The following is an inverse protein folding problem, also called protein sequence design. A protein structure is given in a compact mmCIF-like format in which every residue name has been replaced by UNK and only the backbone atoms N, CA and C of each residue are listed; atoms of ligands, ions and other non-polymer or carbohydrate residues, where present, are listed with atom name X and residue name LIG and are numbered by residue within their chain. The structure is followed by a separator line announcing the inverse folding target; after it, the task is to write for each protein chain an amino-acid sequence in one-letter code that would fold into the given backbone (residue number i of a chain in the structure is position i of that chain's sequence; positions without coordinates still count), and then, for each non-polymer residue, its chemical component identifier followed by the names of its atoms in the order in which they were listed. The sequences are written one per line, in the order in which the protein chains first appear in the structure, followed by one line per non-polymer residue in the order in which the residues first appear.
data_IF_709376834314
#
_entry.id   IF_709376834314
#
_cell.length_a   1.000
_cell.length_b   1.000
_cell.length_c   1.000
_cell.angle_alpha   90.00
_cell.angle_beta   90.00
_cell.angle_gamma   90.00
#
_symmetry.space_group_name_H-M   'P 1'
#
loop_
_entity.id
_entity.type
_entity.pdbx_description
1 polymer ?
#
# COMPACT_ATOMS: atom_id res chain seq x y z
N UNK A 1 -3.17 11.81 -20.37
CA UNK A 1 -2.49 12.60 -18.84
C UNK A 1 -3.42 14.14 -18.94
N UNK A 2 -4.32 12.92 -18.47
CA UNK A 2 -5.23 14.96 -17.81
C UNK A 2 -4.13 15.56 -16.84
N UNK A 3 -4.25 16.59 -16.76
CA UNK A 3 -3.18 17.69 -16.13
C UNK A 3 -4.10 18.17 -14.44
N UNK A 4 -3.69 17.05 -13.64
CA UNK A 4 -4.34 17.14 -12.21
C UNK A 4 -3.94 18.35 -11.40
N UNK A 5 -4.73 19.04 -10.61
CA UNK A 5 -5.09 20.19 -10.42
C UNK A 5 -3.45 20.88 -9.64
N UNK A 6 -2.68 21.40 -10.40
CA UNK A 6 -1.51 22.80 -9.55
C UNK A 6 -1.83 22.80 -8.35
N UNK A 7 -3.25 23.70 -8.31
CA UNK A 7 -4.01 24.28 -7.17
C UNK A 7 -3.54 23.28 -5.72
N UNK A 8 -3.55 21.98 -6.03
CA UNK A 8 -3.70 20.75 -5.13
C UNK A 8 -2.59 21.22 -4.50
N UNK A 9 -1.34 21.07 -5.36
CA UNK A 9 -0.04 21.09 -5.16
C UNK A 9 0.76 21.89 -4.37
N UNK A 10 0.68 22.97 -4.78
CA UNK A 10 0.53 24.34 -3.80
C UNK A 10 0.30 24.14 -2.89
N UNK A 11 -1.28 24.05 -2.37
CA UNK A 11 -1.65 23.82 -1.24
C UNK A 11 -0.82 23.21 -0.39
N UNK A 12 -0.77 21.90 -0.69
CA UNK A 12 0.11 20.71 0.15
C UNK A 12 1.54 21.19 0.22
N UNK A 13 2.40 21.90 -0.42
CA UNK A 13 3.43 22.40 -0.48
C UNK A 13 3.30 23.51 1.04
N UNK A 14 2.81 24.27 1.09
CA UNK A 14 2.16 25.13 1.76
C UNK A 14 2.04 24.25 3.24
N UNK A 15 1.34 23.47 3.08
CA UNK A 15 0.55 22.75 4.31
C UNK A 15 1.93 21.26 4.97
N UNK A 16 3.03 21.17 4.30
CA UNK A 16 3.98 20.11 5.03
C UNK A 16 4.95 21.09 4.88
N UNK A 17 5.35 22.25 4.56
CA UNK A 17 6.18 23.24 4.12
C UNK A 17 7.47 23.04 5.59
N UNK A 18 7.52 22.37 6.34
CA UNK A 18 8.75 22.04 7.39
C UNK A 18 8.79 21.08 7.44
N UNK A 19 8.40 20.14 7.05
CA UNK A 19 7.98 18.42 7.17
C UNK A 19 8.75 17.59 6.37
N UNK A 20 9.72 16.89 6.60
CA UNK A 20 10.29 15.99 5.11
C UNK A 20 10.49 14.64 5.99
N UNK A 21 10.42 13.57 4.81
CA UNK A 21 10.85 12.17 5.88
C UNK A 21 12.60 12.02 5.69
N UNK A 22 13.17 11.97 7.22
CA UNK A 22 14.17 12.18 7.15
C UNK A 22 14.96 10.33 7.01
N UNK A 23 16.67 10.60 7.50
CA UNK A 23 17.28 9.68 7.44
C UNK A 23 17.13 9.05 8.92
N UNK A 24 16.74 9.80 10.02
CA UNK A 24 16.17 8.70 11.42
C UNK A 24 14.80 8.19 11.53
N UNK A 25 13.53 9.01 10.46
CA UNK A 25 12.74 8.11 9.85
C UNK A 25 12.82 6.72 9.23
N UNK A 26 13.60 6.77 8.12
CA UNK A 26 14.23 5.34 7.65
C UNK A 26 14.98 4.06 8.97
N UNK A 27 15.44 4.68 9.38
CA UNK A 27 16.29 3.86 10.29
C UNK A 27 15.36 3.50 11.34
N UNK A 28 14.03 4.02 12.09
CA UNK A 28 12.93 3.62 12.60
C UNK A 28 12.26 2.88 12.42
N UNK A 29 12.04 3.12 10.78
CA UNK A 29 10.96 2.02 10.03
C UNK A 29 12.02 0.68 10.37
N UNK A 30 13.06 0.85 9.64
CA UNK A 30 13.75 -0.55 10.08
C UNK A 30 14.09 -1.38 11.39
N UNK A 31 13.80 -0.66 12.87
CA UNK A 31 13.89 -0.99 13.90
C UNK A 31 12.27 -0.79 14.39
N UNK A 32 11.18 -0.77 13.48
CA UNK A 32 9.72 -1.12 13.56
C UNK A 32 9.62 -2.17 12.87
N UNK A 33 10.13 -2.49 12.04
CA UNK A 33 10.56 -3.85 11.62
C UNK A 33 9.02 -4.41 10.04
N UNK A 34 8.61 -5.25 10.21
CA UNK A 34 7.18 -5.31 9.29
C UNK A 34 5.82 -4.89 9.92
N UNK A 35 5.22 -4.38 9.09
CA UNK A 35 3.83 -4.16 9.53
C UNK A 35 4.32 -2.11 9.73
N UNK A 36 5.55 -2.14 9.96
CA UNK A 36 5.88 -0.08 10.05
C UNK A 36 5.72 0.41 8.92
N UNK A 37 5.37 1.79 9.09
CA UNK A 37 5.09 2.82 8.18
C UNK A 37 5.49 3.90 8.61
N UNK A 38 6.05 4.53 7.02
CA UNK A 38 5.95 6.24 7.27
C UNK A 38 4.66 6.79 6.88
N UNK A 39 3.65 8.11 7.74
CA UNK A 39 3.02 7.97 7.05
C UNK A 39 2.89 9.69 7.07
N UNK A 40 1.97 10.45 6.15
CA UNK A 40 1.73 11.67 6.32
C UNK A 40 0.47 12.00 7.41
N UNK A 41 0.63 12.47 8.42
CA UNK A 41 -0.26 12.74 9.18
C UNK A 41 -0.73 14.45 9.34
N UNK A 42 -2.28 14.46 8.46
CA UNK A 42 -2.64 15.58 8.02
C UNK A 42 -3.32 16.29 9.57
N UNK A 43 -3.38 15.87 10.38
CA UNK A 43 -3.55 16.48 12.05
C UNK A 43 -2.67 16.89 12.88
N UNK A 44 -1.35 16.39 12.44
CA UNK A 44 -0.24 16.95 12.93
C UNK A 44 0.80 17.86 11.83
N UNK A 45 0.40 17.64 10.51
CA UNK A 45 1.11 18.55 9.78
C UNK A 45 2.66 17.95 9.29
N UNK A 46 2.64 16.65 9.51
CA UNK A 46 4.22 15.89 9.84
C UNK A 46 4.60 14.57 9.58
N UNK A 47 5.12 13.75 8.78
CA UNK A 47 5.28 12.73 8.87
C UNK A 47 5.99 12.43 9.95
N UNK A 48 5.24 10.98 9.87
CA UNK A 48 5.95 10.08 11.65
C UNK A 48 5.91 8.50 11.03
N UNK A 49 6.72 7.69 11.87
CA UNK A 49 6.40 6.39 11.75
C UNK A 49 5.74 5.77 12.37
N UNK A 50 4.91 4.83 12.51
CA UNK A 50 3.83 4.09 13.19
C UNK A 50 4.12 2.70 12.67
N UNK A 51 3.44 2.06 13.38
CA UNK A 51 3.64 0.41 13.52
C UNK A 51 1.51 0.30 13.44
N UNK A 52 1.25 -0.19 12.10
CA UNK A 52 -0.21 -0.48 11.68
C UNK A 52 -1.16 0.59 11.76
N UNK A 53 -1.15 1.14 11.10
CA UNK A 53 -2.18 2.68 10.72
C UNK A 53 -3.18 2.94 10.74
N UNK A 54 -4.16 3.16 11.46
CA UNK A 54 -5.70 2.83 11.15
C UNK A 54 -5.91 3.66 10.39
N UNK A 55 -6.23 2.64 9.13
CA UNK A 55 -6.29 2.79 7.52
C UNK A 55 -8.21 3.58 7.53
N UNK A 56 -9.22 3.70 8.92
CA UNK A 56 -10.00 4.23 9.30
C UNK A 56 -9.91 6.11 9.46
N UNK A 57 -8.85 6.52 9.44
CA UNK A 57 -8.53 7.30 9.85
C UNK A 57 -8.22 8.40 8.41
N UNK A 58 -9.09 9.23 8.28
CA UNK A 58 -9.65 10.06 7.16
C UNK A 58 -8.26 11.02 6.92
N UNK A 59 -7.19 11.14 8.12
CA UNK A 59 -6.44 12.36 7.97
C UNK A 59 -4.90 11.32 8.27
N UNK A 60 -4.88 10.43 8.16
CA UNK A 60 -3.14 9.51 7.61
C UNK A 60 -3.22 8.96 6.21
N UNK A 61 -2.14 8.94 5.57
CA UNK A 61 -2.04 8.71 4.14
C UNK A 61 -0.80 7.70 4.58
N UNK A 62 -1.01 6.50 4.08
CA UNK A 62 0.73 5.75 3.87
C UNK A 62 1.78 6.07 2.77
N UNK A 63 2.98 5.98 3.10
CA UNK A 63 3.49 7.47 2.26
C UNK A 63 4.85 6.41 1.61
N UNK A 64 5.43 5.69 2.60
CA UNK A 64 6.52 4.72 2.69
C UNK A 64 6.61 3.49 3.86
N UNK A 65 6.43 2.09 3.61
CA UNK A 65 6.82 0.85 4.49
C UNK A 65 7.74 -0.12 4.85
N UNK A 66 7.72 -0.75 5.57
CA UNK A 66 8.75 -1.11 6.01
C UNK A 66 9.16 -2.52 4.58
N UNK A 67 8.18 -2.77 3.91
CA UNK A 67 8.14 -3.56 2.68
C UNK A 67 9.13 -2.54 1.59
N UNK A 68 9.00 -1.87 1.25
CA UNK A 68 8.99 -0.55 0.34
C UNK A 68 10.34 -0.08 0.53
N UNK A 69 11.24 -0.36 2.17
CA UNK A 69 12.44 0.20 2.47
C UNK A 69 13.20 -1.40 2.25
N UNK A 70 12.63 -2.59 2.43
CA UNK A 70 13.60 -3.90 1.99
C UNK A 70 13.77 -4.24 0.49
N UNK A 71 12.83 -3.48 -0.52
CA UNK A 71 12.62 -3.95 -1.51
C UNK A 71 14.00 -3.15 -2.13
N UNK A 72 14.05 -1.45 -1.74
CA UNK A 72 15.05 -1.13 -2.04
C UNK A 72 16.47 -1.50 -1.30
N UNK A 73 16.33 -2.09 0.06
CA UNK A 73 17.77 -1.93 0.93
C UNK A 73 18.60 -2.60 -0.42
N UNK A 74 18.26 -3.49 -1.03
CA UNK A 74 19.73 -4.48 -1.37
C UNK A 74 20.08 -3.72 -3.04
N UNK A 75 19.57 -2.82 -3.24
CA UNK A 75 19.66 -1.65 -4.65
C UNK A 75 20.14 -0.39 -4.18
N UNK A 76 20.33 -0.14 -2.89
CA UNK A 76 20.45 1.22 -2.64
C UNK A 76 21.81 1.70 -3.41
N UNK A 77 22.68 1.00 -3.50
CA UNK A 77 24.39 1.49 -4.66
C UNK A 77 24.05 1.89 -5.55
N UNK A 78 23.21 0.74 -6.01
CA UNK A 78 22.85 0.61 -7.31
C UNK A 78 21.95 1.45 -8.02
N UNK A 79 20.73 2.28 -7.79
CA UNK A 79 19.68 2.76 -7.95
C UNK A 79 20.03 4.36 -6.94
N UNK A 80 20.55 4.77 -5.90
CA UNK A 80 20.62 5.58 -5.54
C UNK A 80 21.71 6.81 -5.13
N UNK A 81 22.69 5.29 -5.12
CA UNK A 81 24.12 5.60 -5.20
C UNK A 81 24.83 5.37 -3.73
N UNK A 82 23.99 6.33 -2.60
CA UNK A 82 24.19 6.79 -1.50
C UNK A 82 22.76 6.66 -0.05
N UNK A 83 22.94 6.40 0.93
CA UNK A 83 21.83 6.19 1.52
C UNK A 83 20.99 7.53 1.77
N UNK A 84 22.33 8.54 1.89
CA UNK A 84 21.49 9.87 1.48
C UNK A 84 20.63 10.32 0.75
N UNK A 85 21.21 9.92 -0.68
CA UNK A 85 20.18 10.26 -2.24
C UNK A 85 19.24 9.37 -1.50
N UNK A 86 19.25 7.81 -1.31
CA UNK A 86 18.18 7.08 -1.22
C UNK A 86 17.26 8.37 -0.20
N UNK A 87 17.44 8.77 0.58
CA UNK A 87 16.45 9.71 1.85
C UNK A 87 15.85 10.61 0.59
N UNK A 88 16.72 11.45 -0.28
CA UNK A 88 16.36 12.24 -0.53
C UNK A 88 15.25 11.97 -1.76
N UNK A 89 15.56 10.90 -2.10
CA UNK A 89 14.57 10.41 -2.96
C UNK A 89 13.08 9.45 -2.77
N UNK A 90 12.97 9.58 -1.55
CA UNK A 90 11.73 8.80 -0.73
C UNK A 90 11.16 10.01 -0.47
N UNK A 91 11.84 11.26 0.35
CA UNK A 91 11.38 12.44 0.61
C UNK A 91 10.55 12.85 -0.54
N UNK A 92 11.55 13.09 -1.85
CA UNK A 92 11.24 13.95 -2.72
C UNK A 92 10.21 12.52 -3.11
N UNK A 93 9.87 11.98 -3.37
CA UNK A 93 8.68 10.64 -3.74
C UNK A 93 7.55 11.47 -2.80
N UNK A 94 7.62 10.94 -1.54
CA UNK A 94 6.58 11.35 -0.63
C UNK A 94 5.86 12.60 -1.01
N UNK A 95 6.90 13.61 -1.07
CA UNK A 95 6.05 14.91 -1.87
C UNK A 95 5.55 15.12 -2.72
N UNK A 96 5.80 14.71 -3.81
CA UNK A 96 5.59 15.13 -5.56
C UNK A 96 4.57 14.07 -5.73
N UNK A 97 4.25 13.22 -5.02
CA UNK A 97 2.84 12.11 -5.28
C UNK A 97 1.64 12.35 -4.30
N UNK A 98 2.11 13.74 -3.44
CA UNK A 98 1.02 13.80 -1.92
C UNK A 98 -0.05 14.30 -3.21
N UNK A 99 -0.60 14.78 -3.54
CA UNK A 99 -1.60 15.27 -4.20
C UNK A 99 -2.47 13.70 -5.18
N UNK A 100 -1.23 13.47 -5.69
CA UNK A 100 -1.97 12.08 -6.65
C UNK A 100 -2.37 10.81 -5.72
N UNK A 101 -1.46 10.94 -4.23
CA UNK A 101 -2.08 9.72 -3.56
C UNK A 101 -3.32 10.04 -2.80
N UNK A 102 -3.64 11.54 -2.28
CA UNK A 102 -4.56 11.90 -1.47
C UNK A 102 -6.76 11.97 -3.12
N UNK A 103 -5.91 12.34 -4.01
CA UNK A 103 -7.00 12.07 -4.82
C UNK A 103 -6.72 10.61 -5.34
N UNK A 104 -6.23 9.41 -5.44
CA UNK A 104 -6.35 8.14 -5.19
C UNK A 104 -7.05 7.60 -3.62
N UNK A 105 -6.58 8.15 -2.56
CA UNK A 105 -7.28 7.69 -1.61
C UNK A 105 -8.84 8.04 -2.02
N UNK A 106 -9.08 9.34 -2.08
CA UNK A 106 -10.25 9.87 -2.35
C UNK A 106 -11.43 8.74 -3.04
N UNK A 107 -10.74 8.47 -4.16
CA UNK A 107 -11.12 7.59 -4.90
C UNK A 107 -11.52 5.90 -4.75
N UNK A 108 -10.84 5.61 -3.60
CA UNK A 108 -10.50 4.19 -2.76
C UNK A 108 -12.20 3.70 -2.30
N UNK A 109 -12.76 2.90 -2.78
CA UNK A 109 -14.41 2.75 -2.22
C UNK A 109 -14.09 2.65 -0.89
N UNK A 110 -15.39 2.65 -0.16
CA UNK A 110 -15.55 2.39 1.24
C UNK A 110 -15.48 0.68 1.81
N UNK A 111 -15.78 -0.34 0.97
CA UNK A 111 -15.26 -1.41 1.37
C UNK A 111 -13.75 -1.83 0.83
N UNK A 112 -12.93 -1.08 0.01
CA UNK A 112 -11.56 -1.48 0.65
C UNK A 112 -10.92 -0.90 1.46
N UNK A 113 -11.28 -0.06 2.37
CA UNK A 113 -11.28 0.92 3.90
C UNK A 113 -11.71 0.04 4.53
N UNK A 114 -12.89 -0.82 4.56
CA UNK A 114 -13.48 -1.34 5.39
C UNK A 114 -12.62 -3.08 5.45
N UNK A 115 -12.21 -3.55 4.57
CA UNK A 115 -11.32 -4.67 4.17
C UNK A 115 -9.50 -4.33 4.52
N UNK A 116 -9.20 -3.26 4.41
CA UNK A 116 -8.10 -2.83 5.42
C UNK A 116 -7.88 -2.80 6.42
N UNK A 117 -9.02 -2.76 7.36
CA UNK A 117 -9.45 -2.65 8.73
C UNK A 117 -9.83 -3.88 9.45
N UNK A 118 -10.07 -4.58 8.45
CA UNK A 118 -10.81 -6.16 8.83
C UNK A 118 -9.37 -7.25 8.84
N UNK A 119 -8.44 -6.77 8.16
CA UNK A 119 -7.01 -7.13 7.96
C UNK A 119 -6.52 -7.28 9.29
N UNK A 120 -6.50 -5.90 9.08
CA UNK A 120 -5.23 -5.32 10.84
C UNK A 120 -6.08 -5.98 11.91
N UNK A 121 -7.18 -6.13 12.25
CA UNK A 121 -7.86 -7.01 13.11
C UNK A 121 -7.87 -8.42 12.91
N UNK A 122 -7.53 -9.24 12.20
CA UNK A 122 -7.19 -10.32 11.84
C UNK A 122 -6.09 -10.22 11.90
N UNK A 123 -4.82 -9.48 12.20
CA UNK A 123 -3.21 -9.59 12.33
C UNK A 123 -2.51 -9.69 11.11
N UNK A 124 -3.15 -8.74 9.86
CA UNK A 124 -2.77 -8.45 8.78
C UNK A 124 -2.50 -7.02 9.08
N UNK A 125 -1.09 -6.82 8.51
CA UNK A 125 -0.39 -5.55 9.08
C UNK A 125 0.05 -5.26 7.21
N UNK A 126 -0.49 -3.75 7.15
CA UNK A 126 0.14 -2.94 6.19
C UNK A 126 1.49 -3.01 5.83
N UNK A 127 2.10 -3.63 4.95
CA UNK A 127 4.02 -3.53 5.37
C UNK A 127 4.31 -2.64 4.09
N UNK A 128 3.98 -2.16 2.76
CA UNK A 128 3.53 -1.37 1.66
C UNK A 128 2.90 -0.15 1.48
N UNK A 129 3.22 0.99 1.23
CA UNK A 129 2.44 2.01 0.99
C UNK A 129 1.48 1.78 -0.14
N UNK A 130 0.20 1.91 -0.19
CA UNK A 130 -0.64 1.50 -1.24
C UNK A 130 -0.08 2.00 -2.84
N UNK A 131 0.07 1.13 -3.90
CA UNK A 131 0.14 1.71 -5.59
C UNK A 131 -1.13 1.26 -6.14
N UNK A 132 -1.60 2.78 -6.47
CA UNK A 132 -2.28 3.03 -7.44
C UNK A 132 -1.55 3.00 -9.24
N UNK A 133 -2.33 1.97 -9.76
CA UNK A 133 -1.66 2.21 -11.28
C UNK A 133 -2.85 1.44 -12.28
N UNK A 134 -2.90 2.35 -13.41
CA UNK A 134 -3.38 2.08 -14.80
C UNK A 134 -3.16 0.75 -15.19
N UNK A 135 -4.36 -0.64 -15.39
CA UNK A 135 -3.72 -1.77 -15.85
C UNK A 135 -4.50 -1.44 -17.25
N UNK A 136 -4.00 -1.64 -18.61
CA UNK A 136 -4.08 -1.63 -19.64
C UNK A 136 -4.61 -2.77 -20.03
N UNK A 137 -5.93 -3.26 -20.91
CA UNK A 137 -5.89 -4.67 -21.09
C UNK A 137 -5.04 -5.42 -22.07
N UNK A 138 -4.00 -4.25 -22.91
CA UNK A 138 -3.26 -4.84 -23.84
C UNK A 138 -1.61 -4.16 -23.27
N UNK A 139 -1.33 -4.88 -22.36
CA UNK A 139 0.44 -4.65 -21.96
C UNK A 139 1.60 -3.90 -23.31
N UNK A 140 1.56 -2.55 -23.00
CA UNK A 140 2.38 -1.48 -23.81
C UNK A 140 1.20 -0.60 -25.32
N UNK A 141 0.14 -0.58 -24.37
CA UNK A 141 -1.08 0.33 -25.04
C UNK A 141 -1.31 0.63 -23.98
N UNK A 142 -1.01 2.15 -24.11
CA UNK A 142 -1.30 3.04 -22.97
C UNK A 142 -1.95 4.09 -23.70
N UNK A 143 -3.02 3.70 -24.62
CA UNK A 143 -3.66 4.59 -25.54
C UNK A 143 -4.89 4.21 -25.46
N UNK A 144 -5.24 2.60 -25.29
CA UNK A 144 -6.09 1.24 -25.28
C UNK A 144 -6.97 1.49 -23.37
N UNK A 145 -8.03 0.95 -23.64
CA UNK A 145 -8.98 0.57 -22.33
C UNK A 145 -7.88 0.38 -21.09
N UNK A 146 -8.11 1.20 -19.82
CA UNK A 146 -7.52 0.94 -18.59
C UNK A 146 -8.31 0.79 -16.94
N UNK A 147 -8.13 -0.21 -16.59
CA UNK A 147 -8.70 -0.14 -15.34
C UNK A 147 -8.03 0.87 -14.34
N UNK A 148 -8.07 1.56 -13.42
CA UNK A 148 -7.50 2.47 -12.78
C UNK A 148 -7.35 0.65 -11.29
N UNK A 149 -6.11 0.44 -10.62
CA UNK A 149 -6.07 -0.69 -9.83
C UNK A 149 -5.37 0.11 -9.21
N UNK A 150 -5.50 -0.97 -7.62
CA UNK A 150 -4.77 -0.47 -6.39
C UNK A 150 -3.71 -2.08 -6.20
N UNK A 151 -2.88 -1.73 -5.45
CA UNK A 151 -2.50 -3.23 -4.96
C UNK A 151 -1.37 -2.63 -3.59
N UNK A 152 -1.64 -3.67 -2.68
CA UNK A 152 -1.52 -3.84 -1.36
C UNK A 152 -0.99 -5.13 -0.86
N UNK A 153 0.39 -4.79 0.19
CA UNK A 153 0.76 -5.92 0.57
C UNK A 153 0.38 -5.85 2.01
N UNK A 154 0.26 -6.92 2.35
CA UNK A 154 0.27 -6.91 4.10
C UNK A 154 1.01 -8.12 4.59
N UNK A 155 1.25 -8.28 5.49
CA UNK A 155 2.15 -9.24 6.25
C UNK A 155 1.12 -9.57 7.74
N UNK A 156 1.59 -11.43 7.83
CA UNK A 156 0.73 -11.58 9.22
C UNK A 156 1.63 -11.63 10.13
N UNK A 157 1.24 -9.93 11.06
CA UNK A 157 2.24 -10.14 12.28
C UNK A 157 2.74 -11.16 13.19
N UNK A 158 1.97 -12.50 13.51
CA UNK A 158 2.54 -13.83 14.09
C UNK A 158 3.74 -14.44 12.72
N UNK A 159 3.74 -13.94 11.46
CA UNK A 159 4.31 -14.92 11.10
C UNK A 159 4.84 -14.02 9.72
N UNK A 160 5.75 -12.72 10.38
CA UNK A 160 6.07 -11.99 8.86
C UNK A 160 6.82 -12.71 7.78
N UNK A 161 7.37 -14.01 7.81
CA UNK A 161 7.44 -14.64 6.16
C UNK A 161 6.04 -14.73 5.51
N UNK A 162 4.96 -14.42 6.14
CA UNK A 162 4.03 -14.23 5.14
C UNK A 162 3.29 -13.25 4.81
N UNK A 163 3.00 -13.36 3.33
CA UNK A 163 3.12 -12.34 2.72
C UNK A 163 1.43 -12.14 1.84
N UNK A 164 0.50 -11.16 1.72
CA UNK A 164 -0.79 -11.49 1.45
C UNK A 164 -0.66 -10.31 0.52
N UNK A 165 -0.63 -10.19 -0.59
CA UNK A 165 -0.81 -9.35 -1.73
C UNK A 165 -2.26 -9.29 -2.03
N UNK A 166 -2.56 -7.60 -2.37
CA UNK A 166 -3.90 -7.85 -2.31
C UNK A 166 -4.08 -7.01 -3.56
N UNK A 167 -4.78 -7.43 -4.98
CA UNK A 167 -4.94 -6.22 -6.07
C UNK A 167 -6.29 -5.89 -5.95
N UNK A 168 -6.97 -4.52 -6.73
CA UNK A 168 -8.10 -4.64 -6.17
C UNK A 168 -8.81 -3.00 -7.37
N UNK A 169 -9.29 -3.58 -8.58
CA UNK A 169 -9.88 -2.34 -9.23
C UNK A 169 -10.78 -1.77 -8.79
N UNK A 170 -10.42 -0.41 -8.91
CA UNK A 170 -11.30 0.81 -8.55
C UNK A 170 -12.33 0.73 -9.90
N UNK A 171 -13.26 1.23 -9.69
CA UNK A 171 -14.70 1.54 -10.26
C UNK A 171 -14.12 3.06 -10.94
N UNK A 172 -14.20 3.05 -12.37
CA UNK A 172 -14.79 4.29 -12.92
C UNK A 172 -15.89 4.32 -13.69
N UNK A 173 -16.50 5.76 -12.66
CA UNK A 173 -17.80 5.94 -13.21
C UNK A 173 -18.86 5.01 -12.97
N UNK A 174 -19.59 4.45 -14.13
CA UNK A 174 -20.83 3.34 -13.83
C UNK A 174 -20.26 2.03 -14.17
N UNK A 175 -19.62 1.64 -14.62
CA UNK A 175 -18.74 0.31 -14.19
C UNK A 175 -19.17 -0.69 -13.34
N UNK A 176 -19.42 -2.18 -14.13
CA UNK A 176 -19.51 -3.07 -13.02
C UNK A 176 -18.57 -3.46 -12.39
N UNK A 177 -18.24 -3.36 -10.88
CA UNK A 177 -17.29 -3.93 -10.11
C UNK A 177 -16.38 -5.20 -10.63
N UNK A 178 -15.11 -5.15 -10.80
CA UNK A 178 -14.36 -6.01 -11.08
C UNK A 178 -14.38 -6.97 -10.02
N UNK A 179 -12.98 -8.15 -10.20
CA UNK A 179 -12.76 -9.02 -9.52
C UNK A 179 -11.23 -8.61 -8.65
N UNK A 180 -11.34 -8.74 -7.71
CA UNK A 180 -10.17 -8.77 -6.65
C UNK A 180 -9.07 -9.92 -6.91
N UNK A 181 -7.74 -9.68 -6.78
CA UNK A 181 -7.01 -10.55 -6.77
C UNK A 181 -6.17 -10.64 -5.51
N UNK A 182 -6.48 -12.16 -4.82
CA UNK A 182 -5.49 -12.36 -3.51
C UNK A 182 -4.18 -13.22 -4.13
N UNK A 183 -3.33 -12.80 -3.69
CA UNK A 183 -1.97 -13.88 -3.56
C UNK A 183 -1.67 -13.89 -1.81
N UNK A 184 -1.25 -15.11 -1.24
CA UNK A 184 -0.61 -15.61 -0.68
C UNK A 184 0.70 -16.23 -0.98
N UNK A 185 1.76 -15.51 0.14
CA UNK A 185 3.08 -15.96 -0.41
C UNK A 185 4.13 -16.51 1.47
N UNK A 186 4.57 -17.34 1.17
CA UNK A 186 5.46 -17.80 2.44
C UNK A 186 7.09 -17.76 1.75
N UNK A 187 8.26 -16.86 2.20
CA UNK A 187 9.22 -16.55 2.06
C UNK A 187 9.66 -16.30 0.42
N UNK A 188 8.75 -15.55 -0.34
CA UNK A 188 8.65 -14.78 -1.34
C UNK A 188 7.97 -16.29 -2.18
N UNK A 189 7.80 -17.53 -2.07
CA UNK A 189 7.31 -18.41 -2.70
C UNK A 189 5.07 -18.41 -2.52
N UNK A 190 4.60 -18.83 -3.60
CA UNK A 190 3.38 -18.90 -3.66
C UNK A 190 3.19 -19.91 -2.87
N UNK A 191 2.48 -20.00 -1.94
CA UNK A 191 0.85 -20.98 -1.18
C UNK A 191 0.26 -21.50 -2.38
N UNK A 192 0.19 -23.31 -2.64
CA UNK A 192 -0.19 -23.22 -3.72
C UNK A 192 -2.22 -23.44 -3.53
N UNK A 193 -2.59 -23.20 -4.94
CA UNK A 193 -3.73 -23.31 -4.84
C UNK A 193 -4.96 -21.92 -4.49
N UNK A 194 -4.16 -20.84 -4.32
CA UNK A 194 -5.27 -19.34 -3.97
C UNK A 194 -4.88 -18.59 -4.96
N UNK A 195 -4.76 -18.46 -6.04
CA UNK A 195 -5.28 -16.86 -6.76
C UNK A 195 -6.76 -16.73 -6.71
N UNK A 196 -7.20 -16.45 -5.75
CA UNK A 196 -8.79 -16.53 -5.92
C UNK A 196 -9.12 -14.60 -6.23
N UNK A 197 -10.08 -15.35 -7.39
CA UNK A 197 -10.73 -13.94 -8.12
C UNK A 197 -12.13 -13.46 -7.07
N UNK A 198 -12.41 -12.50 -6.16
CA UNK A 198 -13.05 -12.50 -5.53
C UNK A 198 -13.75 -11.10 -6.30
N UNK A 199 -15.25 -11.48 -6.68
CA UNK A 199 -16.42 -10.21 -7.11
C UNK A 199 -16.62 -9.12 -6.05
N UNK A 200 -16.45 -8.03 -6.53
CA UNK A 200 -15.90 -7.06 -5.77
C UNK A 200 -17.43 -6.87 -4.83
N UNK A 201 -18.27 -7.16 -5.15
CA UNK A 201 -19.98 -6.72 -4.74
C UNK A 201 -20.15 -7.71 -3.38
N UNK A 202 -19.45 -8.04 -2.46
CA UNK A 202 -18.98 -9.12 -1.69
C UNK A 202 -18.48 -8.42 -0.36
N UNK A 203 -19.55 -8.49 1.25
CA UNK A 203 -18.66 -8.53 2.24
C UNK A 203 -17.46 -8.37 2.62
N UNK A 204 -16.41 -7.03 2.79
CA UNK A 204 -14.82 -7.16 3.24
C UNK A 204 -14.96 -8.17 4.68
N UNK A 205 -16.03 -8.47 5.22
CA UNK A 205 -16.12 -9.71 6.55
C UNK A 205 -15.58 -10.76 5.89
N UNK A 206 -16.08 -11.50 5.22
CA UNK A 206 -16.51 -12.78 4.19
C UNK A 206 -15.17 -13.01 4.17
N UNK A 207 -14.31 -12.47 2.59
CA UNK A 207 -13.04 -12.40 1.85
C UNK A 207 -12.05 -12.26 2.85
N UNK A 208 -11.99 -11.81 3.81
CA UNK A 208 -10.69 -11.39 4.86
C UNK A 208 -10.39 -12.63 5.88
N UNK A 209 -11.98 -13.57 6.62
CA UNK A 209 -11.63 -14.36 6.75
C UNK A 209 -11.28 -15.59 6.53
N UNK A 210 -11.45 -15.83 5.12
CA UNK A 210 -11.45 -16.83 3.96
C UNK A 210 -9.51 -16.89 4.25
N UNK A 211 -8.76 -15.54 4.01
CA UNK A 211 -7.21 -15.14 4.11
C UNK A 211 -7.19 -16.01 5.22
N UNK A 212 -7.33 -15.63 6.51
CA UNK A 212 -6.80 -16.02 7.64
C UNK A 212 -7.11 -17.60 8.00
N UNK A 213 -8.13 -18.34 7.32
CA UNK A 213 -8.14 -19.64 7.53
C UNK A 213 -7.43 -20.03 6.51
N UNK A 214 -6.76 -19.73 5.10
CA UNK A 214 -6.04 -20.10 3.96
C UNK A 214 -4.82 -20.50 4.87
N UNK A 215 -4.52 -19.23 5.71
CA UNK A 215 -3.14 -18.87 6.31
C UNK A 215 -3.05 -20.11 7.29
N UNK A 216 -3.37 -19.93 8.18
CA UNK A 216 -3.82 -21.14 9.32
C UNK A 216 -3.67 -22.83 8.68
N UNK A 217 -4.42 -22.61 7.76
CA UNK A 217 -4.66 -24.01 6.71
C UNK A 217 -2.86 -24.18 6.37
N UNK A 218 -2.53 -23.36 6.08
CA UNK A 218 -0.94 -23.37 5.48
C UNK A 218 -0.10 -23.33 6.49
N UNK A 219 -0.14 -22.77 8.03
CA UNK A 219 0.92 -23.65 8.75
C UNK A 219 0.84 -24.46 9.22
N UNK A 220 -0.56 -25.36 9.47
CA UNK A 220 -0.92 -26.26 10.43
C UNK A 220 -0.49 -27.82 9.25
N UNK A 221 0.25 -27.35 8.18
CA UNK A 221 1.04 -28.35 6.75
C UNK A 221 2.38 -28.38 7.23
N UNK A 222 3.40 -26.70 7.82
CA UNK A 222 4.32 -26.57 7.53
C UNK A 222 4.98 -26.39 8.63
N UNK A 223 4.35 -26.45 9.82
CA UNK A 223 4.63 -26.91 11.65
C UNK A 223 4.53 -28.38 11.59
#
# INVERSE_FOLDING_TARGET
MTERSPRLRKAMADYFDYSEVTSHMLCTLGWVGPGGMIIADFRHREFRVTHAPDHGDGLILPVFGYGDLIKHHDCIDVHYGTWDEFVTAVDCTAYECMAERIEDRNATPYALIRMRQRLQELGFDMTTAPSYHRRYLDPGDYRGPSVLQVRESYIDRAHPHLEVTLKHPLPEGDEKPGFSVIKIADLGRHVTGWPKKIPQQFVAGMQVHLIRERVDAHLARTN
#
